data_IF_603633423947
#
_entry.id   IF_603633423947
#
_cell.length_a   1.000
_cell.length_b   1.000
_cell.length_c   1.000
_cell.angle_alpha   90.00
_cell.angle_beta   90.00
_cell.angle_gamma   90.00
#
_symmetry.space_group_name_H-M   'P 1'
#
loop_
_entity.id
_entity.type
_entity.pdbx_description
1 polymer ?
#
# COMPACT_ATOMS: atom_id res chain seq x y z
N UNK A 1 -12.00 13.05 -18.47
CA UNK A 1 -10.75 13.35 -17.79
C UNK A 1 -9.95 12.87 -16.26
N UNK A 2 -9.20 12.10 -16.18
CA UNK A 2 -8.88 11.69 -14.35
C UNK A 2 -8.36 12.86 -14.20
N UNK A 3 -8.55 13.54 -12.95
CA UNK A 3 -8.00 14.78 -12.20
C UNK A 3 -6.42 14.49 -12.16
N UNK A 4 -5.70 15.33 -12.13
CA UNK A 4 -4.07 14.65 -11.85
C UNK A 4 -4.19 14.83 -10.23
N UNK A 5 -3.76 13.62 -10.25
CA UNK A 5 -3.01 12.98 -8.88
C UNK A 5 -2.07 14.33 -8.23
N UNK A 6 -2.74 14.93 -7.06
CA UNK A 6 -1.64 16.01 -6.81
C UNK A 6 -0.41 14.92 -5.86
N UNK A 7 0.69 15.53 -5.76
CA UNK A 7 2.31 14.72 -5.34
C UNK A 7 1.97 14.61 -3.59
N UNK A 8 2.14 13.60 -3.50
CA UNK A 8 2.43 13.16 -1.53
C UNK A 8 3.54 12.41 -1.55
N UNK A 9 3.47 12.88 0.11
CA UNK A 9 5.03 12.50 0.57
C UNK A 9 4.90 11.04 0.69
N UNK A 10 5.66 10.25 0.56
CA UNK A 10 6.16 8.67 1.16
C UNK A 10 7.35 9.27 2.19
N UNK A 11 7.63 8.85 3.06
CA UNK A 11 9.29 8.81 4.11
C UNK A 11 9.44 7.44 4.18
N UNK A 12 9.06 6.39 3.60
CA UNK A 12 9.58 5.26 3.91
C UNK A 12 10.26 4.63 1.83
N UNK A 13 11.42 4.18 1.74
CA UNK A 13 11.59 3.90 0.77
C UNK A 13 11.82 2.05 0.98
N UNK A 14 11.02 1.01 0.84
CA UNK A 14 11.39 -0.35 0.88
C UNK A 14 12.22 -0.87 -0.20
N UNK A 15 13.51 -1.97 0.53
CA UNK A 15 14.41 -2.16 0.28
C UNK A 15 13.61 -3.64 -0.54
N UNK A 16 12.80 -4.33 0.40
CA UNK A 16 12.01 -5.90 -0.12
C UNK A 16 10.84 -4.97 -1.04
N UNK A 17 10.39 -5.55 -2.04
CA UNK A 17 9.49 -4.94 -3.59
C UNK A 17 8.70 -6.14 -3.35
N UNK A 18 8.71 -7.56 -2.74
CA UNK A 18 7.84 -8.78 -3.72
C UNK A 18 7.69 -9.56 -1.95
N UNK A 19 6.51 -9.60 -2.30
CA UNK A 19 6.10 -10.85 -1.22
C UNK A 19 5.15 -11.77 -2.08
N UNK A 20 6.03 -13.00 -1.06
CA UNK A 20 4.78 -14.25 -1.79
C UNK A 20 5.00 -15.60 -1.11
N UNK A 21 3.50 -16.52 -1.04
CA UNK A 21 3.62 -17.82 -0.41
C UNK A 21 4.63 -18.33 -0.43
N UNK A 22 5.59 -19.20 0.30
CA UNK A 22 6.26 -19.98 0.34
C UNK A 22 6.52 -21.13 -0.78
N UNK A 23 6.80 -21.74 -1.35
CA UNK A 23 7.09 -23.38 -2.02
C UNK A 23 6.67 -23.25 -3.51
N UNK A 24 5.69 -21.39 -3.83
CA UNK A 24 5.12 -21.82 -5.23
C UNK A 24 5.84 -20.59 -5.99
N UNK A 25 6.77 -21.34 -7.39
CA UNK A 25 7.15 -20.23 -8.19
C UNK A 25 6.80 -19.12 -8.70
N UNK A 26 6.70 -18.08 -8.49
CA UNK A 26 6.23 -16.57 -8.86
C UNK A 26 5.85 -16.56 -10.10
N UNK A 27 6.21 -17.21 -11.63
CA UNK A 27 5.47 -17.40 -12.46
C UNK A 27 4.40 -18.02 -12.54
N UNK A 28 3.94 -18.86 -11.49
CA UNK A 28 2.48 -19.54 -11.26
C UNK A 28 1.59 -18.29 -10.38
N UNK A 29 1.67 -17.30 -10.05
CA UNK A 29 1.29 -16.69 -8.77
C UNK A 29 0.61 -15.41 -9.59
N UNK A 30 -0.33 -15.29 -9.35
CA UNK A 30 -1.36 -14.13 -9.51
C UNK A 30 -0.53 -13.34 -8.55
N UNK A 31 -0.73 -11.67 -9.17
CA UNK A 31 0.23 -10.71 -8.40
C UNK A 31 -1.01 -9.85 -7.98
N UNK A 32 -1.05 -9.29 -6.89
CA UNK A 32 -1.63 -7.68 -6.01
C UNK A 32 -0.56 -6.92 -6.21
N UNK A 33 -0.70 -5.77 -7.04
CA UNK A 33 -0.02 -4.15 -6.79
C UNK A 33 -0.49 -3.39 -5.65
N UNK A 34 0.47 -3.39 -4.56
CA UNK A 34 0.47 -2.52 -4.09
C UNK A 34 1.45 -1.29 -4.12
N UNK A 35 0.85 0.16 -4.04
CA UNK A 35 1.53 1.00 -4.26
C UNK A 35 2.58 1.78 -3.37
N UNK A 36 3.47 2.55 -3.47
CA UNK A 36 4.40 2.73 -2.32
C UNK A 36 3.67 3.50 -1.26
N UNK A 37 2.08 4.38 -1.87
CA UNK A 37 1.38 5.36 -0.97
C UNK A 37 0.51 4.63 -0.26
N UNK A 38 -0.10 2.92 -0.59
CA UNK A 38 -0.71 2.14 0.16
C UNK A 38 0.06 1.48 1.30
N UNK A 39 1.57 1.33 0.92
CA UNK A 39 2.61 0.72 1.88
C UNK A 39 2.80 1.72 2.94
N UNK A 40 3.16 2.89 2.84
CA UNK A 40 3.58 4.11 3.78
C UNK A 40 1.90 4.30 4.39
N UNK A 41 0.39 4.24 4.21
CA UNK A 41 -0.43 4.10 4.64
C UNK A 41 -0.76 3.36 5.69
N UNK A 42 -0.44 1.64 5.05
CA UNK A 42 -0.13 0.63 5.82
C UNK A 42 0.99 0.79 7.21
N UNK A 43 2.12 1.07 6.68
CA UNK A 43 3.05 1.77 7.81
C UNK A 43 2.62 2.94 8.84
N UNK A 44 1.62 3.50 8.59
CA UNK A 44 1.69 4.83 9.45
C UNK A 44 0.52 4.50 10.82
N UNK A 45 -0.60 4.01 9.87
CA UNK A 45 -2.22 3.74 10.51
C UNK A 45 -1.71 2.58 11.66
N UNK A 46 -1.16 1.21 10.69
CA UNK A 46 -1.85 0.22 10.71
C UNK A 46 -0.16 -0.67 11.65
N UNK A 47 0.82 -0.02 11.46
CA UNK A 47 2.16 -0.25 11.92
C UNK A 47 2.47 0.18 13.12
N UNK A 48 2.61 1.76 12.52
CA UNK A 48 3.22 2.77 14.04
C UNK A 48 1.45 3.37 14.73
N UNK A 49 0.29 2.59 14.32
CA UNK A 49 -0.96 3.30 15.27
C UNK A 49 -0.92 4.76 15.02
N UNK A 50 -0.49 5.50 13.87
CA UNK A 50 -0.81 7.14 13.73
C UNK A 50 -2.18 7.06 13.85
N UNK A 51 -3.11 8.11 14.48
CA UNK A 51 -3.93 8.47 13.72
C UNK A 51 -4.41 9.14 12.66
N UNK A 52 -5.32 8.83 12.09
CA UNK A 52 -5.46 9.36 10.78
C UNK A 52 -5.39 10.76 10.09
N UNK A 53 -5.80 11.23 10.59
CA UNK A 53 -5.72 12.82 11.31
C UNK A 53 -3.73 13.43 10.71
N UNK A 54 -2.82 12.56 11.67
CA UNK A 54 -1.89 12.87 11.99
C UNK A 54 -0.65 12.48 10.21
N UNK A 55 -1.49 10.84 10.21
CA UNK A 55 -0.94 10.36 8.74
C UNK A 55 -1.18 11.15 7.92
N UNK A 56 -2.19 11.50 7.66
CA UNK A 56 -2.58 12.39 6.43
C UNK A 56 -1.42 13.86 6.31
N UNK A 57 -1.79 14.21 7.53
CA UNK A 57 -0.69 15.68 7.71
C UNK A 57 1.27 14.85 7.11
N UNK A 58 1.55 13.82 8.07
CA UNK A 58 2.83 13.24 6.87
C UNK A 58 2.79 13.24 6.38
N UNK A 59 1.67 12.51 5.02
CA UNK A 59 1.80 12.08 3.94
C UNK A 59 1.71 13.98 2.88
N UNK A 60 1.33 14.82 3.43
CA UNK A 60 0.42 15.95 2.77
C UNK A 60 -0.66 15.47 1.80
N UNK A 61 -2.03 14.98 2.25
CA UNK A 61 -3.22 14.83 1.59
C UNK A 61 -4.19 14.79 2.51
N UNK A 62 -5.53 15.28 2.24
CA UNK A 62 -6.23 15.05 3.18
C UNK A 62 -6.90 13.84 3.63
N UNK A 63 -7.45 13.91 4.99
CA UNK A 63 -7.83 12.76 5.50
C UNK A 63 -8.65 11.68 4.84
N UNK A 64 -9.69 12.11 3.82
CA UNK A 64 -10.42 11.04 3.36
C UNK A 64 -9.94 10.83 2.13
N UNK A 65 -8.51 11.52 1.75
CA UNK A 65 -7.55 10.60 0.34
C UNK A 65 -6.44 9.85 1.44
N UNK A 66 -6.37 9.60 2.44
CA UNK A 66 -5.75 8.77 3.46
C UNK A 66 -6.74 7.73 3.38
N UNK A 67 -7.88 7.71 4.02
CA UNK A 67 -8.74 6.98 4.15
C UNK A 67 -8.97 5.86 2.34
N UNK A 68 -9.17 6.31 1.48
CA UNK A 68 -8.80 5.48 0.29
C UNK A 68 -8.06 5.06 0.13
N UNK A 69 -6.78 6.14 0.50
CA UNK A 69 -5.90 4.81 0.01
C UNK A 69 -5.81 3.54 1.28
N UNK A 70 -6.07 3.98 2.70
CA UNK A 70 -5.73 2.95 3.53
C UNK A 70 -6.74 1.95 3.27
N UNK A 71 -7.88 2.30 2.79
CA UNK A 71 -8.96 1.16 2.55
C UNK A 71 -8.76 0.12 1.12
N UNK A 72 -7.95 0.69 -0.07
CA UNK A 72 -7.73 0.05 -1.03
C UNK A 72 -6.25 -0.55 -0.61
N UNK A 73 -5.62 -0.30 -0.08
CA UNK A 73 -3.84 -1.01 0.34
C UNK A 73 -4.44 -2.27 1.58
N UNK A 74 -5.08 -2.22 2.65
CA UNK A 74 -6.17 -3.04 2.84
C UNK A 74 -6.76 -4.16 2.58
N UNK A 75 -7.54 -3.88 1.49
CA UNK A 75 -8.25 -4.90 0.75
C UNK A 75 -7.06 -5.32 -0.39
N UNK A 76 -6.15 -4.80 -0.91
CA UNK A 76 -5.61 -5.68 -1.68
C UNK A 76 -4.43 -6.19 -0.85
N UNK A 77 -3.95 -6.44 0.29
CA UNK A 77 -3.53 -7.24 1.05
C UNK A 77 -3.93 -8.46 1.68
N UNK A 78 -5.28 -8.13 2.09
CA UNK A 78 -6.63 -9.25 2.65
C UNK A 78 -6.70 -9.98 1.22
N UNK A 79 -6.44 -9.46 0.03
CA UNK A 79 -6.90 -10.51 -1.16
C UNK A 79 -5.62 -11.19 -1.59
N UNK A 80 -4.61 -10.91 -1.51
CA UNK A 80 -3.50 -11.49 -1.59
C UNK A 80 -3.58 -12.28 -0.39
N UNK A 81 -3.31 -12.12 1.05
CA UNK A 81 -3.52 -13.17 2.15
C UNK A 81 -4.73 -14.37 2.01
N UNK A 82 -5.71 -14.15 1.51
CA UNK A 82 -6.98 -15.17 0.99
C UNK A 82 -6.87 -16.08 0.02
N UNK A 83 -6.00 -15.28 -1.31
CA UNK A 83 -5.93 -15.80 -2.24
C UNK A 83 -4.74 -16.47 -2.79
N UNK A 84 -3.99 -16.50 -1.46
CA UNK A 84 -2.22 -16.93 -1.77
C UNK A 84 -1.53 -16.42 -3.06
N UNK A 85 -2.05 -14.93 -3.34
CA UNK A 85 -1.60 -14.04 -4.68
C UNK A 85 0.01 -13.57 -3.58
N UNK A 86 0.75 -13.04 -4.63
CA UNK A 86 2.02 -12.39 -4.33
C UNK A 86 1.73 -10.96 -4.24
N UNK A 87 2.29 -10.19 -3.11
CA UNK A 87 2.37 -9.21 -3.36
C UNK A 87 3.47 -7.97 -4.20
N UNK A 88 3.38 -7.51 -5.19
CA UNK A 88 4.24 -6.49 -5.26
C UNK A 88 3.84 -5.09 -5.24
N UNK A 89 5.10 -4.94 -4.61
CA UNK A 89 5.35 -3.00 -4.16
C UNK A 89 5.85 -2.29 -5.59
N UNK A 90 4.95 -1.79 -6.09
CA UNK A 90 5.22 -0.51 -7.09
C UNK A 90 5.84 0.65 -6.45
N UNK A 91 7.20 0.48 -7.00
CA UNK A 91 8.01 1.67 -6.78
C UNK A 91 7.32 2.68 -8.75
N UNK A 92 7.49 4.03 -7.97
CA UNK A 92 6.86 5.20 -8.67
C UNK A 92 8.07 5.27 -9.99
#
# INVERSE_FOLDING_TARGET
>A
MARPIKPRRVLFDPDVVYFKPRAVPLSMLEEVDLSIDELEALRLCDLEDFEQEEAAKKMKISQSTLQRILTSARKKVAEALIGGKAIKIRKG
#
